data_IF_698372158534
#
_entry.id   IF_698372158534
#
_cell.length_a   1.000
_cell.length_b   1.000
_cell.length_c   1.000
_cell.angle_alpha   90.00
_cell.angle_beta   90.00
_cell.angle_gamma   90.00
#
_symmetry.space_group_name_H-M   'P 1'
#
loop_
_entity.id
_entity.type
_entity.pdbx_description
1 polymer ?
#
# COMPACT_ATOMS: atom_id res chain seq x y z
N UNK A 1 64.43 27.63 46.02
CA UNK A 1 64.51 26.01 45.53
C UNK A 1 62.94 25.51 44.97
N UNK A 2 62.86 26.33 43.57
CA UNK A 2 61.59 26.35 42.87
C UNK A 2 61.11 25.34 42.05
N UNK A 3 60.62 24.41 42.11
CA UNK A 3 59.94 23.55 40.55
C UNK A 3 58.75 24.04 40.39
N UNK A 4 59.12 24.24 39.28
CA UNK A 4 57.54 24.67 38.47
C UNK A 4 57.14 23.06 37.63
N UNK A 5 55.97 23.30 37.99
CA UNK A 5 55.15 21.97 37.04
C UNK A 5 54.77 22.47 35.75
N UNK A 6 55.21 22.31 34.61
CA UNK A 6 54.48 22.82 33.58
C UNK A 6 53.37 21.58 33.33
N UNK A 7 51.82 21.26 33.19
CA UNK A 7 50.78 20.49 32.81
C UNK A 7 50.60 20.79 31.17
N UNK A 8 51.18 19.82 30.49
CA UNK A 8 50.60 19.37 28.95
C UNK A 8 49.38 19.31 28.91
N UNK A 9 48.47 19.93 28.80
CA UNK A 9 47.25 19.72 28.46
C UNK A 9 47.31 19.01 27.31
N UNK A 10 46.99 17.60 27.04
CA UNK A 10 46.86 17.28 25.08
C UNK A 10 45.70 16.96 25.25
N UNK A 11 44.81 17.91 24.15
CA UNK A 11 43.58 18.04 23.75
C UNK A 11 43.76 16.88 22.57
N UNK A 12 43.00 15.80 23.13
CA UNK A 12 42.12 14.95 22.16
C UNK A 12 40.96 15.32 21.01
N UNK A 13 41.85 15.61 19.87
CA UNK A 13 40.93 16.28 18.89
C UNK A 13 40.47 14.35 18.21
N UNK A 14 39.23 13.83 18.82
CA UNK A 14 38.21 12.91 18.30
C UNK A 14 38.53 13.80 16.92
N UNK A 15 38.91 13.16 15.76
CA UNK A 15 38.26 13.53 14.34
C UNK A 15 37.03 12.33 14.28
N UNK A 16 35.81 13.29 14.30
CA UNK A 16 34.70 12.35 13.68
C UNK A 16 34.84 12.24 12.33
N UNK A 17 35.07 10.82 12.09
CA UNK A 17 35.70 10.35 10.30
C UNK A 17 33.62 11.02 9.69
N UNK A 18 33.65 12.12 8.91
CA UNK A 18 32.99 12.32 8.01
C UNK A 18 32.72 10.90 7.67
N UNK A 19 31.73 9.91 7.82
CA UNK A 19 31.48 8.87 7.13
C UNK A 19 30.72 10.01 5.67
N UNK A 20 30.78 8.96 4.39
CA UNK A 20 29.99 9.43 3.24
C UNK A 20 28.53 9.40 3.96
N UNK A 21 28.06 11.02 3.51
CA UNK A 21 26.52 10.99 3.23
C UNK A 21 25.83 9.38 2.57
N UNK A 22 24.97 8.95 3.28
CA UNK A 22 24.00 7.57 2.47
C UNK A 22 23.06 8.41 1.29
N UNK A 23 23.21 7.37 0.17
CA UNK A 23 22.55 8.28 -0.96
C UNK A 23 21.06 8.01 -0.68
N UNK A 24 20.37 8.99 -1.40
CA UNK A 24 19.30 9.85 -1.24
C UNK A 24 18.48 7.89 -1.91
N UNK A 25 17.28 8.07 -1.11
CA UNK A 25 16.33 7.26 -1.68
C UNK A 25 15.03 7.37 -2.30
N UNK A 26 14.66 7.34 -3.70
CA UNK A 26 13.15 7.50 -4.27
C UNK A 26 12.66 5.97 -4.36
N UNK A 27 11.49 6.28 -3.49
CA UNK A 27 10.79 4.96 -3.44
C UNK A 27 9.62 5.30 -4.27
N UNK A 28 9.37 4.72 -5.73
CA UNK A 28 7.62 4.53 -6.40
C UNK A 28 7.20 3.62 -6.10
N UNK A 29 5.77 3.45 -5.82
CA UNK A 29 4.72 2.70 -6.06
C UNK A 29 4.08 2.78 -7.28
N UNK A 30 3.74 1.78 -7.72
CA UNK A 30 2.70 1.54 -8.56
C UNK A 30 1.82 0.53 -8.10
N UNK A 31 0.55 1.32 -7.99
CA UNK A 31 -0.20 0.18 -7.44
C UNK A 31 -0.89 -0.69 -8.60
N UNK A 32 -0.83 -2.22 -7.98
CA UNK A 32 -1.94 -3.07 -8.53
C UNK A 32 -0.42 -3.85 -9.66
N UNK A 33 0.43 -3.20 -9.78
CA UNK A 33 1.56 -3.75 -10.82
C UNK A 33 2.03 -5.12 -10.55
N UNK A 34 1.45 -6.26 -11.21
CA UNK A 34 2.29 -7.82 -11.02
C UNK A 34 3.62 -7.61 -11.53
N UNK A 35 4.46 -8.06 -10.92
CA UNK A 35 6.23 -8.67 -11.73
C UNK A 35 5.97 -9.10 -13.21
N UNK A 36 5.09 -9.61 -13.94
CA UNK A 36 4.87 -10.44 -14.97
C UNK A 36 4.75 -9.42 -15.90
N UNK A 37 3.85 -8.04 -15.78
CA UNK A 37 3.86 -6.68 -16.69
C UNK A 37 5.34 -6.24 -17.24
N UNK A 38 6.47 -6.15 -15.88
CA UNK A 38 7.85 -5.99 -16.33
C UNK A 38 8.73 -7.18 -17.00
N UNK A 39 8.68 -8.34 -16.31
CA UNK A 39 9.60 -9.29 -16.40
C UNK A 39 8.89 -10.56 -17.73
N UNK A 40 7.68 -10.21 -17.83
CA UNK A 40 7.01 -10.96 -19.45
C UNK A 40 6.74 -9.70 -20.77
N UNK A 41 7.07 -8.36 -20.61
CA UNK A 41 6.49 -7.54 -21.27
C UNK A 41 6.44 -7.89 -22.66
N UNK A 42 7.72 -8.40 -23.51
CA UNK A 42 7.37 -9.10 -24.87
C UNK A 42 6.26 -9.39 -24.98
N UNK A 43 5.48 -10.66 -24.20
CA UNK A 43 4.36 -11.62 -24.29
C UNK A 43 3.41 -10.65 -24.47
N UNK A 44 3.18 -9.39 -23.61
CA UNK A 44 1.78 -8.41 -23.61
C UNK A 44 2.13 -7.28 -24.34
N UNK A 45 3.24 -7.28 -25.39
CA UNK A 45 3.82 -6.34 -26.57
C UNK A 45 3.76 -4.89 -25.43
N UNK A 46 4.44 -4.46 -24.40
CA UNK A 46 4.21 -3.56 -23.54
C UNK A 46 5.70 -2.83 -24.11
N UNK A 47 5.29 -1.54 -23.77
CA UNK A 47 6.71 -0.56 -24.44
C UNK A 47 7.25 0.60 -23.10
N UNK A 48 7.95 -0.59 -22.09
CA UNK A 48 8.18 -0.02 -20.69
C UNK A 48 9.52 0.15 -20.69
N UNK A 49 10.15 1.06 -21.55
CA UNK A 49 11.63 1.17 -21.37
C UNK A 49 12.39 1.10 -20.08
N UNK A 50 11.50 2.04 -18.98
CA UNK A 50 12.48 2.99 -17.57
C UNK A 50 12.44 1.32 -16.55
N UNK A 51 11.25 0.89 -16.98
CA UNK A 51 10.97 -0.37 -16.07
C UNK A 51 11.77 -1.48 -16.59
N UNK A 52 11.95 -1.76 -17.65
CA UNK A 52 12.94 -2.79 -17.92
C UNK A 52 13.86 -2.45 -17.67
N UNK A 53 14.77 -1.33 -17.91
CA UNK A 53 16.43 -0.67 -17.27
C UNK A 53 16.25 -0.98 -15.92
N UNK A 54 15.26 -0.65 -15.35
CA UNK A 54 15.78 -0.79 -14.13
C UNK A 54 15.89 -2.59 -13.76
N UNK A 55 15.29 -3.17 -13.75
CA UNK A 55 15.24 -4.77 -14.02
C UNK A 55 16.80 -5.33 -14.73
N UNK A 56 17.09 -4.50 -15.80
CA UNK A 56 18.42 -4.81 -16.32
C UNK A 56 19.58 -4.28 -15.39
N UNK A 57 19.18 -2.80 -15.04
CA UNK A 57 20.23 -2.36 -14.57
C UNK A 57 20.15 -2.23 -12.61
N UNK A 58 19.66 -3.33 -12.46
CA UNK A 58 19.49 -3.20 -11.05
C UNK A 58 19.26 -4.88 -10.70
N UNK A 59 18.46 -4.67 -9.21
CA UNK A 59 18.16 -5.73 -9.05
C UNK A 59 16.55 -6.17 -9.21
N UNK A 60 16.06 -6.97 -8.81
CA UNK A 60 14.21 -7.56 -9.11
C UNK A 60 14.20 -8.57 -8.60
N UNK A 61 12.85 -8.81 -7.75
CA UNK A 61 12.03 -9.95 -7.49
C UNK A 61 11.43 -10.82 -8.83
N UNK A 62 11.21 -11.41 -9.06
CA UNK A 62 9.80 -12.45 -9.89
C UNK A 62 8.97 -12.47 -9.31
N UNK A 63 8.70 -12.33 -8.07
CA UNK A 63 7.61 -11.72 -7.12
C UNK A 63 7.64 -11.58 -5.75
N UNK A 64 6.95 -10.51 -4.83
CA UNK A 64 6.70 -10.31 -3.73
C UNK A 64 5.58 -10.54 -3.12
N UNK A 65 5.98 -11.68 -2.15
CA UNK A 65 4.87 -12.11 -1.25
C UNK A 65 4.29 -11.48 -0.49
N UNK A 66 3.25 -10.63 -0.53
CA UNK A 66 2.61 -9.69 0.08
C UNK A 66 1.98 -10.24 1.32
N UNK A 67 1.20 -9.19 2.31
CA UNK A 67 0.34 -9.19 3.62
C UNK A 67 -0.75 -9.87 3.38
N UNK A 68 -1.54 -9.97 4.41
CA UNK A 68 -3.03 -10.81 4.33
C UNK A 68 -4.08 -9.63 5.50
N UNK A 69 -4.91 -9.02 4.88
CA UNK A 69 -4.98 -8.87 3.00
C UNK A 69 -4.65 -8.00 2.35
N UNK A 70 -3.85 -8.85 0.67
CA UNK A 70 -3.58 -7.61 -0.36
C UNK A 70 -3.80 -6.88 -0.95
N UNK A 71 -4.16 -5.81 0.01
CA UNK A 71 -4.68 -4.44 -0.44
C UNK A 71 -3.82 -3.44 0.16
N UNK A 72 -4.32 -2.61 -0.61
CA UNK A 72 -3.28 -1.49 -0.77
C UNK A 72 -2.87 -0.46 0.60
N UNK A 73 -3.65 -0.27 1.34
CA UNK A 73 -3.46 0.29 2.56
C UNK A 73 -2.50 -0.28 3.89
N UNK A 74 -2.89 -1.79 3.72
CA UNK A 74 -1.95 -2.40 4.86
C UNK A 74 -0.71 -2.84 3.64
N UNK A 75 -0.71 -3.32 2.52
CA UNK A 75 0.65 -3.01 2.09
C UNK A 75 1.15 -2.44 1.54
N UNK A 76 1.59 -0.94 1.11
CA UNK A 76 1.79 0.22 1.70
C UNK A 76 2.59 0.80 2.83
N UNK A 77 1.57 -0.08 3.97
CA UNK A 77 2.35 0.43 5.85
C UNK A 77 3.51 -0.74 6.01
N UNK A 78 3.35 -1.98 5.36
CA UNK A 78 4.00 -2.72 4.87
C UNK A 78 5.73 -2.33 4.63
N UNK A 79 5.21 -1.94 3.47
CA UNK A 79 6.47 -0.92 2.86
C UNK A 79 7.27 -0.39 3.61
N UNK A 80 6.73 0.64 4.21
CA UNK A 80 7.13 1.82 5.26
C UNK A 80 7.50 1.16 6.40
N UNK A 81 7.28 0.44 7.10
CA UNK A 81 7.18 -0.27 8.54
C UNK A 81 8.28 -1.75 8.47
N UNK A 82 7.84 -2.65 7.24
CA UNK A 82 8.68 -3.71 7.60
C UNK A 82 8.19 -4.89 8.22
N UNK A 83 6.82 -4.48 8.97
CA UNK A 83 5.69 -5.34 9.97
C UNK A 83 4.48 -5.81 9.16
N UNK A 84 4.23 -6.66 9.73
CA UNK A 84 2.25 -7.56 9.54
C UNK A 84 1.46 -6.14 9.66
N UNK A 85 0.13 -6.67 9.31
CA UNK A 85 -0.89 -5.32 9.21
C UNK A 85 -1.35 -5.55 10.75
N UNK A 86 -0.90 -6.78 11.40
CA UNK A 86 -1.57 -6.92 12.63
C UNK A 86 -0.81 -6.01 13.64
N UNK A 87 0.58 -6.19 13.27
CA UNK A 87 1.32 -5.28 14.26
C UNK A 87 1.51 -3.53 14.07
N UNK A 88 1.11 -3.04 12.83
CA UNK A 88 1.31 -1.87 12.61
C UNK A 88 -0.36 -1.32 12.68
N UNK A 89 -1.21 -2.28 12.59
CA UNK A 89 -2.27 -1.57 13.24
C UNK A 89 -3.20 -1.26 11.53
N UNK A 90 -2.84 -1.29 10.58
CA UNK A 90 -3.61 -1.00 9.28
C UNK A 90 -4.56 -2.04 8.82
N UNK A 91 -5.37 -3.09 9.13
CA UNK A 91 -5.26 -4.01 8.60
C UNK A 91 -6.85 -4.70 7.18
N UNK A 92 -6.69 -3.44 6.76
CA UNK A 92 -8.04 -2.98 5.43
C UNK A 92 -7.53 -1.02 5.29
N UNK A 93 -7.80 -1.18 4.11
CA UNK A 93 -8.33 0.62 2.89
C UNK A 93 -9.39 1.13 4.47
N UNK A 94 -10.17 0.55 4.54
CA UNK A 94 -11.25 1.08 5.43
C UNK A 94 -11.28 0.41 7.33
N UNK A 95 -11.90 1.02 8.00
CA UNK A 95 -12.20 0.19 9.18
C UNK A 95 -13.54 -0.45 8.98
N UNK A 96 -13.84 -1.25 10.07
CA UNK A 96 -14.98 -1.70 10.68
C UNK A 96 -15.66 -0.64 10.86
N UNK A 97 -16.68 -0.52 10.43
CA UNK A 97 -17.74 0.52 10.42
C UNK A 97 -18.80 0.14 10.37
N UNK A 98 -19.41 -0.88 11.03
CA UNK A 98 -21.20 -1.16 10.65
C UNK A 98 -22.02 -0.52 11.24
N UNK A 99 -21.92 0.72 11.74
CA UNK A 99 -23.19 1.48 12.26
C UNK A 99 -23.09 3.06 11.58
N UNK A 100 -21.68 2.70 10.52
CA UNK A 100 -21.37 3.59 9.69
C UNK A 100 -21.55 5.02 10.02
N UNK A 101 -20.41 5.40 10.98
CA UNK A 101 -20.36 6.70 11.89
C UNK A 101 -19.18 7.34 11.60
N UNK A 102 -18.50 6.84 10.57
CA UNK A 102 -17.32 7.95 10.14
C UNK A 102 -17.75 7.76 8.91
N UNK A 103 -17.03 8.92 8.18
CA UNK A 103 -17.34 8.95 6.76
C UNK A 103 -16.24 8.07 5.99
N UNK A 104 -17.10 7.07 5.30
CA UNK A 104 -15.98 6.20 4.39
C UNK A 104 -14.61 5.32 5.36
N UNK A 105 -14.99 6.03 6.54
CA UNK A 105 -14.06 4.70 7.08
C UNK A 105 -12.72 4.57 7.52
N UNK A 106 -11.90 5.32 6.03
CA UNK A 106 -10.79 5.15 5.29
C UNK A 106 -9.32 5.60 6.68
N UNK A 107 -8.66 4.52 6.54
CA UNK A 107 -7.35 4.78 7.61
C UNK A 107 -6.64 5.70 6.66
N UNK A 108 -6.87 7.70 6.83
CA UNK A 108 -6.13 8.01 6.25
C UNK A 108 -4.74 8.74 7.26
N UNK A 109 -5.18 8.64 8.51
CA UNK A 109 -3.91 9.44 9.62
C UNK A 109 -2.71 9.05 9.96
N UNK A 110 -1.92 9.43 9.61
CA UNK A 110 -0.49 8.31 10.09
C UNK A 110 -0.47 8.14 11.50
N UNK A 111 -0.95 8.75 12.48
CA UNK A 111 -1.08 8.85 13.74
C UNK A 111 -1.93 7.25 14.22
N UNK A 112 -2.50 6.32 13.12
CA UNK A 112 -2.97 4.92 13.33
C UNK A 112 -2.00 3.81 13.26
N UNK A 113 -0.85 4.11 12.36
CA UNK A 113 0.12 3.50 12.31
C UNK A 113 0.98 3.20 13.81
N UNK A 114 0.90 2.07 14.15
CA UNK A 114 1.05 1.72 15.43
C UNK A 114 3.00 1.10 15.92
N UNK A 115 3.51 1.78 14.55
CA UNK A 115 5.05 1.37 14.51
C UNK A 115 5.61 2.86 14.26
N UNK A 116 6.84 2.54 14.19
CA UNK A 116 7.71 3.55 13.53
C UNK A 116 7.75 3.11 11.82
N UNK A 117 7.92 4.21 11.12
CA UNK A 117 7.77 4.26 9.53
C UNK A 117 9.08 4.59 8.75
N UNK A 118 9.63 4.74 8.20
CA UNK A 118 10.90 4.66 7.46
C UNK A 118 10.94 5.77 7.45
N UNK A 119 9.95 7.32 7.30
CA UNK A 119 9.81 8.69 7.42
C UNK A 119 10.42 8.67 8.89
N UNK A 120 9.84 8.74 9.72
CA UNK A 120 9.80 8.39 11.26
C UNK A 120 11.28 8.11 11.98
N UNK A 121 11.71 7.20 10.93
CA UNK A 121 13.47 6.56 11.83
C UNK A 121 14.28 7.52 10.41
N UNK A 122 14.14 7.82 9.43
CA UNK A 122 14.67 8.67 9.02
C UNK A 122 14.89 10.29 9.52
N UNK A 123 13.99 11.04 9.45
CA UNK A 123 13.71 12.59 10.28
C UNK A 123 14.47 11.81 11.69
N UNK A 124 14.17 11.33 12.67
CA UNK A 124 15.25 10.97 13.79
C UNK A 124 16.47 10.98 13.68
N UNK A 125 17.17 10.35 12.05
CA UNK A 125 18.46 10.58 11.92
C UNK A 125 19.04 11.85 11.08
N UNK A 126 18.35 12.48 11.18
CA UNK A 126 18.21 14.03 10.54
C UNK A 126 18.20 14.37 8.72
N UNK A 127 17.54 13.26 8.60
CA UNK A 127 17.33 12.92 6.92
C UNK A 127 16.04 13.85 6.64
N UNK A 128 15.83 14.49 5.33
CA UNK A 128 15.25 15.50 4.89
C UNK A 128 14.13 14.12 4.43
N UNK A 129 12.65 14.38 4.79
CA UNK A 129 11.71 13.15 3.93
C UNK A 129 10.64 14.03 2.94
N UNK A 130 10.31 13.23 2.19
CA UNK A 130 8.66 13.75 1.41
C UNK A 130 8.61 12.29 1.10
N UNK A 131 7.42 12.71 0.60
CA UNK A 131 5.85 11.97 -0.15
C UNK A 131 4.97 12.63 -0.76
N UNK A 132 4.51 11.94 -1.61
CA UNK A 132 2.97 12.36 -2.70
C UNK A 132 2.26 11.33 -3.03
N UNK A 133 1.03 11.36 -2.43
CA UNK A 133 -0.07 10.39 -2.14
C UNK A 133 0.23 8.88 -1.82
N UNK A 134 0.99 9.07 -0.55
CA UNK A 134 1.24 7.72 0.02
C UNK A 134 0.32 7.76 0.75
N UNK A 135 -0.76 6.27 0.84
CA UNK A 135 -1.60 5.99 1.43
C UNK A 135 -1.10 6.02 3.36
N UNK A 136 -2.02 6.31 4.07
CA UNK A 136 -1.97 6.84 6.00
C UNK A 136 -0.70 7.48 6.28
N UNK A 137 -0.90 8.96 5.63
CA UNK A 137 -0.12 9.76 5.87
C UNK A 137 -0.33 11.35 5.91
N UNK A 138 -1.77 11.25 6.28
CA UNK A 138 -2.66 12.65 6.82
C UNK A 138 -1.84 13.11 7.77
N UNK A 139 -1.55 14.04 8.53
CA UNK A 139 -0.99 14.67 9.62
C UNK A 139 0.29 14.05 10.05
N UNK A 140 1.34 13.50 9.15
CA UNK A 140 2.60 12.40 9.04
C UNK A 140 3.72 13.32 10.03
N UNK A 141 3.79 13.64 10.86
CA UNK A 141 4.55 15.05 11.42
C UNK A 141 6.03 14.59 10.74
N UNK A 142 6.83 13.55 10.84
CA UNK A 142 8.14 13.26 10.27
C UNK A 142 8.44 12.85 8.88
N UNK A 143 7.51 13.45 8.00
CA UNK A 143 7.68 13.95 7.13
C UNK A 143 7.41 15.29 6.83
N UNK A 144 8.52 16.03 6.29
CA UNK A 144 9.14 17.43 5.67
C UNK A 144 8.27 18.23 4.58
N UNK A 145 8.29 17.20 3.53
CA UNK A 145 7.25 17.29 2.12
C UNK A 145 6.21 16.90 1.92
N UNK A 146 5.28 17.23 2.43
CA UNK A 146 4.05 16.20 2.36
C UNK A 146 2.85 16.68 1.51
N UNK A 147 2.59 15.94 0.70
CA UNK A 147 0.90 16.11 -0.11
C UNK A 147 0.10 14.73 0.27
N UNK A 148 -0.51 14.86 1.23
CA UNK A 148 -1.08 12.97 1.60
C UNK A 148 -2.17 12.54 0.26
N UNK A 149 -2.04 11.07 0.89
CA UNK A 149 -2.90 10.95 -0.27
C UNK A 149 -4.67 10.83 0.67
N UNK A 150 -5.76 11.80 -0.09
CA UNK A 150 -6.69 12.04 0.33
C UNK A 150 -8.14 12.26 -0.22
N UNK A 151 -9.03 12.19 0.21
CA UNK A 151 -10.45 12.66 -0.56
C UNK A 151 -11.73 12.49 0.65
N UNK A 152 -12.60 13.31 0.34
CA UNK A 152 -14.01 13.28 0.99
C UNK A 152 -14.75 11.76 0.03
N UNK A 153 -14.73 11.17 1.47
CA UNK A 153 -15.32 10.32 1.13
C UNK A 153 -16.81 10.44 1.46
N UNK A 154 -17.88 9.35 0.46
CA UNK A 154 -19.49 10.08 0.92
C UNK A 154 -19.92 11.09 0.28
N UNK A 155 -19.10 12.19 -0.63
CA UNK A 155 -20.34 13.50 -1.20
C UNK A 155 -20.81 12.89 -2.05
N UNK A 156 -21.61 14.11 -2.62
CA UNK A 156 -22.33 13.66 -3.86
C UNK A 156 -21.61 14.00 -5.44
N UNK A 157 -20.46 15.46 -4.71
CA UNK A 157 -19.82 15.82 -5.92
C UNK A 157 -18.19 15.61 -5.69
N UNK A 158 -17.62 14.52 -6.17
CA UNK A 158 -16.16 13.83 -5.85
C UNK A 158 -15.44 15.16 -6.38
N UNK A 159 -15.58 16.70 -6.99
CA UNK A 159 -14.94 17.28 -7.86
C UNK A 159 -14.68 18.77 -7.21
N UNK A 160 -15.37 18.75 -5.54
CA UNK A 160 -15.56 19.92 -5.17
C UNK A 160 -14.23 20.86 -5.10
N UNK A 161 -14.65 22.32 -5.65
CA UNK A 161 -13.60 23.16 -5.68
C UNK A 161 -13.04 23.19 -4.39
N UNK A 162 -13.50 22.87 -3.48
CA UNK A 162 -13.18 23.23 -2.01
C UNK A 162 -12.36 22.34 -1.61
N UNK A 163 -12.28 20.71 -1.88
CA UNK A 163 -11.22 20.29 -1.97
C UNK A 163 -9.46 20.64 -1.99
N UNK A 164 -9.54 21.57 -3.24
CA UNK A 164 -7.83 21.63 -3.23
C UNK A 164 -7.71 22.67 -1.87
N UNK A 165 -8.67 23.28 -0.93
CA UNK A 165 -8.38 24.16 -0.03
C UNK A 165 -8.01 22.91 1.63
N UNK A 166 -8.81 22.26 1.51
CA UNK A 166 -8.71 21.14 2.50
C UNK A 166 -7.20 20.60 1.97
N UNK A 167 -6.99 20.27 0.87
CA UNK A 167 -5.38 19.34 0.56
C UNK A 167 -4.42 20.49 1.00
N UNK A 168 -4.75 21.11 0.53
CA UNK A 168 -3.63 22.62 0.42
C UNK A 168 -3.30 22.75 2.21
N UNK A 169 -4.23 22.12 3.38
CA UNK A 169 -4.53 22.67 4.61
C UNK A 169 -3.60 21.48 5.24
N UNK A 170 -3.67 20.16 4.28
CA UNK A 170 -3.38 18.85 4.66
C UNK A 170 -1.45 18.86 4.15
N UNK A 171 -1.41 19.51 3.52
CA UNK A 171 0.02 19.24 2.58
C UNK A 171 1.05 20.26 4.00
N UNK A 172 2.38 19.28 3.80
CA UNK A 172 3.19 20.07 4.89
C UNK A 172 4.56 20.39 4.04
N UNK A 173 4.93 21.28 3.99
CA UNK A 173 4.26 22.62 4.99
C UNK A 173 2.74 22.67 4.29
N UNK A 174 2.57 23.76 5.42
CA UNK A 174 0.93 23.95 5.04
C UNK A 174 1.23 25.22 4.11
N UNK A 175 0.12 24.94 2.68
CA UNK A 175 0.42 25.45 1.09
C UNK A 175 1.71 25.53 0.53
N UNK A 176 2.48 23.98 1.01
CA UNK A 176 2.89 23.74 -0.33
C UNK A 176 2.21 23.29 -1.67
N UNK A 177 1.12 22.41 -1.61
CA UNK A 177 0.46 22.14 -2.89
C UNK A 177 0.38 23.01 -3.53
N UNK A 178 0.31 24.66 -2.87
CA UNK A 178 0.01 25.67 -3.63
C UNK A 178 0.80 26.43 -4.05
N UNK A 179 1.80 26.40 -3.81
CA UNK A 179 3.40 26.89 -3.77
C UNK A 179 4.14 25.87 -5.14
N UNK A 180 4.04 24.69 -5.25
CA UNK A 180 4.19 23.66 -6.24
C UNK A 180 3.25 24.09 -7.17
N UNK A 181 2.00 23.97 -7.56
CA UNK A 181 1.05 24.55 -8.08
C UNK A 181 1.61 25.77 -9.30
N UNK A 182 1.65 26.68 -8.43
CA UNK A 182 2.86 27.84 -8.77
C UNK A 182 3.38 27.74 -9.79
N UNK A 183 4.17 26.93 -9.33
CA UNK A 183 5.91 26.84 -10.00
C UNK A 183 5.29 25.97 -10.95
N UNK A 184 4.88 24.93 -10.95
CA UNK A 184 4.86 23.87 -12.02
C UNK A 184 3.47 24.54 -12.87
N UNK A 185 2.85 25.47 -13.12
CA UNK A 185 2.11 26.03 -13.75
C UNK A 185 0.51 24.56 -13.83
N UNK A 186 0.77 23.77 -13.50
CA UNK A 186 0.14 22.73 -12.80
C UNK A 186 -1.05 22.43 -11.83
N UNK A 187 -2.25 23.54 -11.40
CA UNK A 187 -3.30 23.52 -10.54
C UNK A 187 -3.73 21.68 -10.02
N UNK A 188 -3.02 21.67 -8.49
CA UNK A 188 -4.04 20.62 -8.40
C UNK A 188 -6.00 20.25 -8.54
N UNK A 189 -5.71 19.18 -9.13
CA UNK A 189 -7.58 18.79 -9.76
C UNK A 189 -8.22 17.70 -8.32
N UNK A 190 -9.22 18.07 -7.80
CA UNK A 190 -9.71 16.88 -6.81
C UNK A 190 -10.50 16.17 -7.97
N UNK A 191 -10.60 15.00 -7.44
CA UNK A 191 -11.40 13.61 -7.36
C UNK A 191 -10.44 13.26 -8.76
N UNK A 192 -9.46 13.35 -9.38
CA UNK A 192 -8.43 12.97 -10.18
C UNK A 192 -7.37 11.95 -9.52
N UNK A 193 -7.28 11.61 -8.19
CA UNK A 193 -6.27 10.72 -7.55
C UNK A 193 -5.93 9.44 -7.90
N UNK A 194 -6.84 8.92 -8.68
CA UNK A 194 -6.84 7.46 -9.30
C UNK A 194 -6.60 7.33 -10.53
N UNK A 195 -6.49 8.30 -11.26
CA UNK A 195 -6.59 8.50 -12.99
C UNK A 195 -5.18 8.59 -13.09
N UNK A 196 -4.86 8.43 -14.91
CA UNK A 196 -3.77 8.78 -15.14
C UNK A 196 -3.19 10.61 -14.86
N UNK A 197 -4.35 10.80 -15.21
CA UNK A 197 -4.18 12.32 -15.17
C UNK A 197 -3.53 13.12 -13.46
N UNK A 198 -4.17 12.07 -12.85
CA UNK A 198 -4.17 12.29 -11.29
C UNK A 198 -2.91 11.76 -11.20
N UNK A 199 -2.22 11.11 -11.61
CA UNK A 199 -0.82 10.20 -11.63
C UNK A 199 0.35 11.77 -12.10
N UNK A 200 -0.27 12.04 -13.25
CA UNK A 200 1.07 13.28 -13.35
C UNK A 200 1.01 14.14 -12.68
N UNK A 201 -0.13 14.87 -12.07
CA UNK A 201 -0.30 15.98 -11.48
C UNK A 201 0.63 15.55 -9.95
N UNK A 202 0.92 14.43 -9.86
CA UNK A 202 1.38 13.64 -8.34
C UNK A 202 3.21 13.71 -8.76
N UNK A 203 3.07 12.74 -10.01
CA UNK A 203 4.58 13.31 -10.97
C UNK A 203 5.13 14.76 -10.73
N UNK A 204 4.57 15.53 -11.39
CA UNK A 204 4.87 17.06 -11.77
C UNK A 204 4.78 17.62 -10.56
N UNK A 205 4.15 17.08 -8.93
CA UNK A 205 4.67 17.63 -7.67
C UNK A 205 5.99 17.12 -7.38
N UNK A 206 5.98 15.95 -7.51
CA UNK A 206 7.26 15.30 -6.72
C UNK A 206 8.42 15.46 -7.38
N UNK A 207 8.17 16.05 -8.64
CA UNK A 207 9.73 16.70 -9.35
C UNK A 207 9.79 17.68 -8.88
N UNK A 208 9.20 18.83 -8.57
CA UNK A 208 8.88 19.97 -7.90
C UNK A 208 9.70 20.06 -6.72
N UNK A 209 9.21 18.93 -5.50
CA UNK A 209 9.82 18.62 -4.54
C UNK A 209 11.58 18.16 -4.78
N UNK A 210 11.50 17.36 -5.70
CA UNK A 210 13.03 17.07 -5.70
C UNK A 210 13.47 17.74 -6.55
N UNK A 211 13.34 19.05 -7.11
CA UNK A 211 14.35 19.93 -7.37
C UNK A 211 14.82 21.35 -6.34
N UNK A 212 13.77 20.91 -5.91
CA UNK A 212 13.67 21.97 -4.40
C UNK A 212 13.97 22.00 -3.30
N UNK A 213 13.96 20.93 -2.85
CA UNK A 213 14.23 19.80 -1.55
C UNK A 213 15.09 18.98 -1.41
N UNK A 214 15.62 18.10 -2.52
CA UNK A 214 16.74 17.35 -2.15
C UNK A 214 16.45 16.05 -1.35
N UNK A 215 15.10 16.08 -0.75
CA UNK A 215 15.16 14.66 0.19
C UNK A 215 16.06 13.67 0.04
N UNK A 216 16.20 13.13 1.14
CA UNK A 216 16.98 11.83 1.19
C UNK A 216 16.06 10.81 1.57
N UNK A 217 14.87 11.04 1.79
CA UNK A 217 14.35 9.76 1.48
C UNK A 217 12.86 10.30 1.01
N UNK A 218 12.42 9.84 -0.15
CA UNK A 218 10.95 10.33 -0.91
C UNK A 218 10.35 9.21 -1.18
N UNK A 219 9.03 9.37 -0.90
CA UNK A 219 7.96 8.06 -1.54
C UNK A 219 7.36 8.71 -2.49
N UNK A 220 6.63 8.37 -3.43
CA UNK A 220 5.25 8.89 -4.37
C UNK A 220 4.41 7.49 -5.08
N UNK A 221 3.30 7.27 -4.88
CA UNK A 221 2.10 6.51 -5.27
C UNK A 221 1.59 6.83 -6.37
N UNK A 222 1.98 5.90 -7.32
CA UNK A 222 0.63 6.28 -8.58
C UNK A 222 -0.16 5.33 -8.74
N UNK A 223 -1.17 5.29 -8.83
CA UNK A 223 -2.50 4.36 -8.53
C UNK A 223 -3.52 4.30 -9.89
N UNK A 224 -2.72 4.85 -10.73
CA UNK A 224 -4.15 4.63 -11.95
C UNK A 224 -4.20 3.52 -12.62
N UNK A 225 -3.45 2.61 -12.61
CA UNK A 225 -3.03 1.39 -13.28
C UNK A 225 -4.07 0.28 -12.34
N UNK A 226 -4.23 0.15 -11.36
CA UNK A 226 -5.23 -0.07 -10.41
C UNK A 226 -6.51 -0.15 -10.59
N UNK A 227 -7.02 1.12 -11.11
CA UNK A 227 -8.23 1.70 -11.68
C UNK A 227 -8.47 0.75 -12.64
N UNK A 228 -7.58 1.13 -13.35
CA UNK A 228 -7.70 0.64 -15.00
C UNK A 228 -7.88 -1.07 -14.59
N UNK A 229 -7.29 -1.49 -14.15
CA UNK A 229 -7.24 -2.97 -13.67
C UNK A 229 -8.33 -3.45 -13.55
N UNK A 230 -9.13 -2.63 -12.30
CA UNK A 230 -10.93 -3.45 -11.81
C UNK A 230 -11.53 -2.79 -12.81
N UNK A 231 -11.62 -1.95 -13.46
CA UNK A 231 -12.46 -1.91 -14.66
C UNK A 231 -12.26 -2.80 -15.69
N UNK A 232 -11.33 -3.11 -16.18
CA UNK A 232 -11.10 -3.89 -17.56
C UNK A 232 -10.09 -4.70 -17.51
N UNK A 233 -9.63 -5.25 -15.79
CA UNK A 233 -9.18 -6.40 -15.42
C UNK A 233 -7.64 -6.60 -15.83
N UNK A 234 -6.59 -7.33 -15.58
CA UNK A 234 -5.09 -7.13 -15.86
C UNK A 234 -5.13 -7.23 -17.13
N UNK A 235 -3.85 -6.95 -17.80
CA UNK A 235 -3.24 -7.15 -19.02
C UNK A 235 -4.22 -6.72 -20.45
N UNK A 236 -5.46 -5.90 -19.08
CA UNK A 236 -6.52 -5.10 -20.75
C UNK A 236 -5.56 -4.38 -21.51
N UNK A 237 -6.32 -3.85 -22.55
CA UNK A 237 -5.41 -3.15 -23.78
C UNK A 237 -5.46 -1.77 -22.72
N UNK A 238 -6.14 -1.32 -21.65
CA UNK A 238 -6.61 0.13 -21.34
C UNK A 238 -5.38 -0.05 -19.86
N UNK A 239 -5.29 -1.23 -19.34
CA UNK A 239 -3.99 -1.07 -18.48
C UNK A 239 -2.98 -1.34 -18.73
N UNK A 240 -2.73 -1.90 -19.84
CA UNK A 240 -1.31 -1.92 -20.35
C UNK A 240 -1.13 0.21 -21.19
N UNK A 241 -1.78 0.32 -22.29
CA UNK A 241 -1.63 1.93 -22.24
C UNK A 241 -1.43 2.52 -20.72
N UNK A 242 -2.10 2.68 -19.75
CA UNK A 242 -1.55 3.23 -18.56
C UNK A 242 -0.23 2.52 -18.17
N UNK A 243 0.10 1.70 -18.14
CA UNK A 243 0.84 1.31 -17.82
C UNK A 243 2.19 1.81 -18.54
N UNK A 244 1.90 1.69 -19.82
CA UNK A 244 3.26 2.83 -20.67
C UNK A 244 3.33 4.18 -20.36
N UNK A 245 2.07 4.50 -19.72
CA UNK A 245 2.16 6.29 -19.41
C UNK A 245 3.07 6.18 -18.11
N UNK A 246 2.87 5.71 -17.06
CA UNK A 246 3.13 5.26 -15.99
C UNK A 246 5.38 4.67 -15.78
N UNK A 247 5.35 4.20 -17.16
CA UNK A 247 6.89 4.10 -17.58
C UNK A 247 7.50 5.50 -17.79
N UNK A 248 6.54 6.44 -18.45
CA UNK A 248 7.57 7.30 -18.49
C UNK A 248 7.77 8.76 -17.42
N UNK A 249 6.83 8.28 -16.86
CA UNK A 249 6.58 8.84 -15.38
C UNK A 249 7.69 8.40 -14.41
N UNK A 250 7.87 6.95 -14.30
CA UNK A 250 9.43 6.50 -13.88
C UNK A 250 10.39 7.11 -13.81
N UNK A 251 10.43 7.47 -15.37
CA UNK A 251 11.49 7.30 -16.17
C UNK A 251 12.16 9.51 -15.18
N UNK A 252 10.74 9.93 -15.67
CA UNK A 252 11.31 11.34 -15.35
C UNK A 252 11.91 11.60 -13.93
N UNK A 253 11.01 10.98 -13.23
CA UNK A 253 11.82 10.57 -11.34
C UNK A 253 12.62 10.34 -10.87
N UNK A 254 13.46 9.38 -11.59
CA UNK A 254 14.39 8.27 -11.95
C UNK A 254 15.60 9.56 -11.98
N UNK A 255 15.16 10.13 -13.32
CA UNK A 255 15.94 10.62 -13.79
C UNK A 255 16.78 11.84 -13.10
N UNK A 256 15.73 13.16 -12.79
CA UNK A 256 15.76 13.84 -11.58
C UNK A 256 16.00 13.29 -10.13
N UNK A 257 16.49 12.08 -9.95
CA UNK A 257 16.47 11.93 -8.29
C UNK A 257 18.06 11.61 -8.75
N UNK A 258 18.48 11.02 -9.88
CA UNK A 258 20.18 10.72 -10.28
C UNK A 258 20.80 12.35 -10.54
N UNK A 259 19.74 13.21 -10.91
CA UNK A 259 20.52 14.56 -11.42
C UNK A 259 21.09 15.26 -9.87
N UNK A 260 19.88 15.04 -8.69
CA UNK A 260 20.40 15.54 -7.33
C UNK A 260 21.28 14.48 -6.53
N UNK A 261 21.22 13.35 -6.91
CA UNK A 261 22.30 12.70 -6.14
C UNK A 261 22.90 11.37 -7.26
N UNK A 262 23.99 11.69 -7.73
CA UNK A 262 24.64 10.48 -8.58
C UNK A 262 24.43 9.17 -7.83
N UNK A 263 24.51 8.96 -6.59
CA UNK A 263 24.80 8.15 -5.63
C UNK A 263 23.41 7.77 -5.21
N UNK A 264 22.42 8.04 -5.74
CA UNK A 264 20.70 8.00 -5.76
C UNK A 264 20.69 6.33 -5.67
N UNK A 265 19.15 5.79 -4.71
CA UNK A 265 18.82 4.25 -5.34
C UNK A 265 17.47 4.75 -5.29
N UNK A 266 17.55 4.15 -6.86
CA UNK A 266 15.29 4.55 -7.20
C UNK A 266 14.91 2.60 -6.89
N UNK A 267 13.92 3.38 -6.20
CA UNK A 267 13.06 1.59 -5.58
C UNK A 267 11.79 1.86 -6.14
N UNK A 268 11.10 1.06 -7.19
CA UNK A 268 10.06 0.81 -7.47
C UNK A 268 9.40 -0.80 -6.89
N UNK A 269 8.27 -0.28 -6.18
CA UNK A 269 7.59 -1.49 -5.80
C UNK A 269 6.37 -1.70 -6.02
N UNK A 270 5.27 -2.26 -6.01
CA UNK A 270 3.61 -2.42 -6.00
C UNK A 270 3.48 -3.21 -4.69
N UNK A 271 2.36 -2.81 -4.43
CA UNK A 271 1.71 -3.54 -3.07
C UNK A 271 0.91 -4.74 -3.16
N UNK A 272 0.69 -5.09 -4.61
CA UNK A 272 -0.09 -6.35 -4.66
C UNK A 272 -0.20 -6.62 -6.24
N UNK A 273 -0.81 -7.54 -6.77
CA UNK A 273 -1.01 -7.86 -8.23
C UNK A 273 -2.71 -8.22 -8.37
N UNK A 274 -3.26 -9.05 -9.08
CA UNK A 274 -4.55 -8.81 -9.45
C UNK A 274 -4.77 -9.90 -10.61
N UNK A 275 -6.50 -10.31 -10.08
CA UNK A 275 -6.70 -11.80 -10.75
C UNK A 275 -8.05 -10.54 -11.79
N UNK A 276 -8.53 -11.46 -12.56
CA UNK A 276 -10.17 -11.67 -13.42
C UNK A 276 -11.24 -12.08 -12.24
N UNK A 277 -11.94 -11.15 -12.39
CA UNK A 277 -13.37 -12.02 -11.81
C UNK A 277 -14.89 -11.71 -12.77
N UNK A 278 -15.83 -12.85 -11.98
CA UNK A 278 -16.54 -12.97 -12.91
C UNK A 278 -17.88 -13.07 -12.34
N UNK A 279 -17.77 -13.32 -10.65
CA UNK A 279 -18.80 -14.15 -9.49
C UNK A 279 -18.55 -12.77 -8.27
N UNK A 280 -19.44 -12.49 -8.00
CA UNK A 280 -20.00 -12.19 -6.77
C UNK A 280 -20.30 -12.74 -5.37
N UNK A 281 -20.11 -13.15 -4.35
CA UNK A 281 -20.61 -13.49 -3.47
C UNK A 281 -21.30 -13.13 -2.08
N UNK A 282 -22.48 -13.01 -2.43
CA UNK A 282 -23.06 -12.18 -1.29
C UNK A 282 -23.24 -13.07 0.37
N UNK A 283 -22.13 -13.22 0.95
CA UNK A 283 -22.28 -13.64 2.02
C UNK A 283 -23.12 -13.03 3.32
N UNK A 284 -23.31 -11.62 3.44
CA UNK A 284 -24.12 -10.60 4.18
C UNK A 284 -25.94 -11.53 3.53
N UNK A 285 -26.10 -11.75 2.36
CA UNK A 285 -27.71 -12.35 2.15
C UNK A 285 -27.69 -13.89 2.82
N UNK A 286 -26.74 -14.96 3.18
CA UNK A 286 -26.31 -15.96 3.91
C UNK A 286 -26.88 -15.50 5.43
N UNK A 287 -26.17 -14.33 5.94
CA UNK A 287 -25.98 -14.04 7.29
C UNK A 287 -27.56 -13.82 7.80
N UNK A 288 -27.89 -12.65 6.89
CA UNK A 288 -29.89 -12.32 6.99
C UNK A 288 -30.40 -13.38 7.31
N UNK A 289 -30.62 -14.61 6.30
CA UNK A 289 -31.29 -15.79 6.07
C UNK A 289 -30.89 -16.69 7.51
N UNK A 290 -29.54 -16.67 8.34
CA UNK A 290 -29.44 -17.49 9.02
C UNK A 290 -29.54 -16.95 10.45
N UNK A 291 -30.18 -15.86 10.25
CA UNK A 291 -30.90 -14.88 11.42
C UNK A 291 -29.50 -14.14 12.42
N UNK A 292 -28.21 -14.22 11.56
CA UNK A 292 -26.98 -13.65 12.46
C UNK A 292 -27.07 -12.09 12.06
N UNK A 293 -27.70 -11.48 10.99
CA UNK A 293 -28.12 -9.93 10.91
C UNK A 293 -29.67 -9.51 10.67
N UNK A 294 -29.54 -8.42 10.91
CA UNK A 294 -30.98 -7.84 10.24
C UNK A 294 -30.56 -6.51 9.13
N UNK A 295 -31.46 -7.38 7.94
CA UNK A 295 -30.92 -5.93 7.02
C UNK A 295 -32.34 -4.94 7.61
N UNK A 296 -31.57 -3.78 7.13
CA UNK A 296 -32.80 -2.43 7.38
C UNK A 296 -34.07 -2.18 6.41
N UNK A 297 -35.45 -2.03 7.19
CA UNK A 297 -36.35 -1.89 6.38
C UNK A 297 -35.88 -0.40 5.48
N UNK A 298 -35.44 0.09 6.05
CA UNK A 298 -35.16 1.41 5.40
C UNK A 298 -33.23 1.70 5.10
N UNK A 299 -33.04 1.63 3.84
CA UNK A 299 -31.83 1.67 3.33
C UNK A 299 -31.30 2.71 3.63
N UNK A 300 -31.75 4.37 4.05
CA UNK A 300 -30.95 5.11 4.43
C UNK A 300 -30.53 4.96 6.02
N UNK A 301 -31.32 4.01 6.62
CA UNK A 301 -30.73 3.51 8.36
C UNK A 301 -29.37 2.73 8.51
N UNK A 302 -28.84 3.45 8.98
CA UNK A 302 -27.42 2.71 8.99
C UNK A 302 -27.50 1.69 10.13
N UNK A 303 -28.73 1.26 10.69
CA UNK A 303 -28.85 0.74 12.04
C UNK A 303 -29.06 -0.50 11.59
N UNK A 304 -28.15 -1.46 11.23
CA UNK A 304 -28.03 -3.10 11.26
C UNK A 304 -27.90 -3.29 12.37
N UNK A 305 -29.24 -4.65 12.80
CA UNK A 305 -28.72 -5.39 14.51
C UNK A 305 -28.02 -6.50 13.70
N UNK A 306 -26.71 -6.80 14.62
CA UNK A 306 -26.11 -8.04 13.94
C UNK A 306 -25.83 -8.90 15.06
N UNK A 307 -25.24 -10.23 15.42
CA UNK A 307 -24.62 -10.80 16.19
C UNK A 307 -23.53 -11.59 15.57
N UNK A 308 -23.39 -11.05 14.04
CA UNK A 308 -22.11 -11.74 13.25
C UNK A 308 -22.22 -10.84 11.76
N UNK A 309 -21.09 -10.02 11.48
CA UNK A 309 -21.27 -9.24 9.90
C UNK A 309 -20.19 -10.00 9.17
N UNK A 310 -20.26 -9.96 7.80
CA UNK A 310 -19.07 -10.12 7.09
C UNK A 310 -18.68 -8.37 6.52
N UNK A 311 -17.63 -8.39 6.61
CA UNK A 311 -16.55 -7.06 6.36
C UNK A 311 -15.86 -7.46 5.08
N UNK A 312 -15.93 -6.82 4.17
CA UNK A 312 -15.08 -7.15 2.53
C UNK A 312 -13.45 -6.51 2.97
N UNK A 313 -12.40 -7.48 2.46
CA UNK A 313 -11.24 -7.19 2.21
C UNK A 313 -10.07 -7.53 0.97
N UNK A 314 -10.98 -6.71 -0.14
CA UNK A 314 -10.75 -7.21 -1.37
C UNK A 314 -11.73 -8.35 -1.88
N UNK A 315 -10.35 -9.71 -2.15
CA UNK A 315 -11.15 -11.21 -2.51
C UNK A 315 -11.59 -11.60 -1.15
N UNK A 316 -11.56 -11.27 -0.13
CA UNK A 316 -12.20 -11.91 0.79
C UNK A 316 -13.21 -11.18 2.01
N UNK A 317 -13.43 -12.13 3.15
CA UNK A 317 -14.18 -11.52 3.89
C UNK A 317 -13.78 -12.07 5.41
N UNK A 318 -13.43 -10.63 6.34
CA UNK A 318 -13.29 -11.35 7.80
C UNK A 318 -14.84 -11.23 8.30
N UNK A 319 -15.13 -11.78 9.09
CA UNK A 319 -16.18 -12.16 9.94
C UNK A 319 -15.85 -11.73 11.40
N UNK A 320 -16.78 -10.73 11.43
CA UNK A 320 -16.79 -9.81 13.23
C UNK A 320 -18.02 -10.23 14.08
N UNK A 321 -17.59 -10.72 15.18
CA UNK A 321 -18.44 -11.21 16.12
C UNK A 321 -19.08 -9.76 16.48
N UNK A 322 -20.17 -8.94 17.29
CA UNK A 322 -20.47 -8.42 17.85
C UNK A 322 -20.24 -8.11 19.49
N UNK A 323 -20.19 -9.23 20.13
CA UNK A 323 -19.43 -9.85 21.35
C UNK A 323 -18.73 -11.35 20.84
N UNK A 324 -17.43 -10.74 20.68
CA UNK A 324 -16.25 -12.28 20.36
C UNK A 324 -16.35 -13.13 21.21
N UNK A 325 -16.92 -12.70 22.90
CA UNK A 325 -16.91 -13.54 23.51
C UNK A 325 -18.15 -15.01 23.54
N UNK A 326 -19.01 -14.54 22.46
CA UNK A 326 -19.66 -15.25 22.89
C UNK A 326 -19.46 -16.84 21.85
N UNK A 327 -19.68 -17.70 22.67
CA UNK A 327 -19.28 -19.01 21.81
C UNK A 327 -20.69 -19.57 21.02
N UNK A 328 -22.23 -19.28 21.74
CA UNK A 328 -22.66 -19.79 20.98
C UNK A 328 -22.94 -19.66 19.45
N UNK A 329 -22.83 -17.92 19.54
CA UNK A 329 -22.89 -17.55 18.13
C UNK A 329 -22.11 -17.88 17.21
N UNK A 330 -20.70 -17.87 17.50
CA UNK A 330 -19.92 -18.32 16.83
C UNK A 330 -19.36 -19.40 16.62
N UNK A 331 -19.77 -20.89 17.24
CA UNK A 331 -20.24 -21.98 16.81
C UNK A 331 -21.45 -21.71 15.72
N UNK A 332 -22.54 -21.38 15.59
CA UNK A 332 -23.49 -20.88 14.46
C UNK A 332 -22.71 -20.62 13.42
N UNK A 333 -21.78 -19.16 13.28
CA UNK A 333 -21.02 -18.75 12.29
C UNK A 333 -20.46 -19.98 11.45
N UNK A 334 -19.43 -20.44 12.56
CA UNK A 334 -18.91 -21.48 12.14
C UNK A 334 -19.37 -22.78 11.05
N UNK A 335 -20.42 -23.30 11.48
CA UNK A 335 -21.67 -24.04 11.34
C UNK A 335 -21.84 -24.05 9.62
N UNK A 336 -22.85 -22.35 9.54
CA UNK A 336 -22.63 -21.53 8.63
C UNK A 336 -21.84 -21.80 7.20
N UNK A 337 -20.74 -21.19 7.73
CA UNK A 337 -19.43 -21.02 6.70
C UNK A 337 -18.81 -22.57 6.15
N UNK A 338 -18.74 -23.42 7.26
CA UNK A 338 -18.31 -24.81 6.44
C UNK A 338 -19.33 -25.54 5.81
N UNK A 339 -20.68 -25.23 5.70
CA UNK A 339 -21.90 -24.99 5.28
C UNK A 339 -22.24 -24.89 3.48
N UNK A 340 -21.41 -23.75 3.74
CA UNK A 340 -21.17 -23.01 2.79
C UNK A 340 -20.22 -22.76 2.13
N UNK A 341 -18.87 -23.19 2.71
CA UNK A 341 -17.53 -23.98 1.68
C UNK A 341 -17.95 -25.20 1.37
N UNK A 342 -18.36 -26.13 1.57
CA UNK A 342 -18.74 -27.50 1.17
C UNK A 342 -19.04 -27.66 -0.54
N UNK A 343 -19.93 -26.66 -0.79
CA UNK A 343 -20.47 -26.38 -1.97
C UNK A 343 -19.82 -25.53 -2.78
N UNK A 344 -18.50 -26.34 -3.97
CA UNK A 344 -17.74 -25.26 -4.95
C UNK A 344 -18.13 -24.26 -5.30
N UNK A 345 -19.54 -24.17 -5.74
CA UNK A 345 -20.41 -23.47 -6.72
C UNK A 345 -20.64 -22.31 -5.74
N UNK A 346 -20.41 -21.98 -4.48
CA UNK A 346 -20.25 -20.56 -3.57
C UNK A 346 -18.93 -20.13 -4.09
N UNK A 347 -17.52 -20.28 -4.34
CA UNK A 347 -16.69 -19.62 -4.77
C UNK A 347 -15.75 -19.67 -3.40
N UNK A 348 -16.29 -20.52 -2.00
CA UNK A 348 -15.25 -20.18 -1.43
C UNK A 348 -13.94 -21.20 -1.38
N UNK A 349 -12.95 -20.40 -0.85
CA UNK A 349 -11.99 -21.39 -0.85
C UNK A 349 -11.68 -22.21 0.55
N UNK A 350 -11.38 -21.08 1.46
CA UNK A 350 -11.17 -21.94 2.70
C UNK A 350 -11.54 -21.07 4.07
N UNK A 351 -12.11 -21.47 5.07
CA UNK A 351 -12.74 -20.85 6.39
C UNK A 351 -11.46 -20.95 7.32
N UNK A 352 -10.96 -19.71 7.51
CA UNK A 352 -9.61 -19.96 8.42
C UNK A 352 -10.39 -18.98 10.38
N UNK A 353 -9.63 -20.08 10.90
CA UNK A 353 -9.80 -19.30 12.34
C UNK A 353 -9.11 -17.63 12.76
N UNK A 354 -9.59 -17.80 13.35
CA UNK A 354 -8.28 -16.60 14.82
C UNK A 354 -7.06 -17.18 14.86
N UNK A 355 -6.96 -18.11 14.85
CA UNK A 355 -5.24 -18.75 14.89
C UNK A 355 -4.33 -18.88 13.76
N UNK A 356 -5.04 -19.40 12.64
CA UNK A 356 -4.71 -19.54 11.00
C UNK A 356 -4.48 -18.03 10.40
N UNK A 357 -5.30 -16.97 11.51
CA UNK A 357 -5.64 -15.42 10.95
C UNK A 357 -3.91 -15.21 11.03
N UNK A 358 -3.93 -15.54 12.78
CA UNK A 358 -2.91 -15.02 13.31
C UNK A 358 -1.16 -15.06 12.70
N UNK A 359 -1.53 -16.05 12.29
CA UNK A 359 -0.50 -17.09 11.80
C UNK A 359 -0.04 -16.33 9.83
N UNK A 360 -0.80 -15.65 9.64
CA UNK A 360 -0.90 -15.18 8.57
C UNK A 360 -0.31 -13.33 8.80
N UNK A 361 -0.43 -12.54 10.15
CA UNK A 361 -0.56 -11.33 10.44
C UNK A 361 -1.79 -10.72 9.93
N UNK A 362 -2.49 -11.53 9.85
CA UNK A 362 -3.74 -10.70 9.22
C UNK A 362 -4.38 -9.83 10.08
N UNK A 363 -5.85 -9.72 10.00
CA UNK A 363 -6.97 -9.01 10.90
C UNK A 363 -7.75 -9.62 12.59
N UNK A 364 -6.60 -9.02 13.55
CA UNK A 364 -6.38 -9.89 14.51
C UNK A 364 -8.41 -9.88 15.23
N UNK A 365 -8.87 -8.58 15.01
CA UNK A 365 -10.33 -8.68 15.27
C UNK A 365 -11.27 -9.72 14.59
N UNK A 366 -10.90 -10.34 13.74
CA UNK A 366 -11.59 -11.51 12.88
C UNK A 366 -12.17 -12.52 13.68
N UNK A 367 -13.32 -12.97 13.67
CA UNK A 367 -13.73 -14.48 14.35
C UNK A 367 -13.07 -15.66 13.30
N UNK A 368 -13.14 -15.21 12.23
CA UNK A 368 -13.04 -15.63 11.03
C UNK A 368 -12.93 -15.35 9.90
N UNK A 369 -11.85 -16.00 8.56
CA UNK A 369 -11.72 -15.13 7.45
C UNK A 369 -12.09 -15.96 6.29
N UNK A 370 -12.92 -15.85 5.07
CA UNK A 370 -13.24 -16.94 4.45
C UNK A 370 -12.48 -15.96 3.11
N UNK A 371 -11.79 -16.91 2.69
CA UNK A 371 -10.94 -16.50 1.76
C UNK A 371 -12.13 -17.51 0.29
N UNK A 372 -11.81 -16.41 -0.87
CA UNK A 372 -12.71 -16.70 -2.18
C UNK A 372 -11.51 -17.31 -2.94
N UNK A 373 -12.36 -18.26 -4.01
CA UNK A 373 -11.14 -18.55 -5.35
C UNK A 373 -11.00 -17.34 -6.21
N UNK A 374 -9.90 -17.42 -6.41
CA UNK A 374 -10.05 -16.66 -8.07
C UNK A 374 -11.05 -16.81 -8.96
N UNK A 375 -11.67 -15.64 -9.53
CA UNK A 375 -13.30 -15.15 -10.15
C UNK A 375 -14.06 -14.37 -9.17
N UNK A 376 -13.52 -14.83 -7.93
CA UNK A 376 -14.84 -14.52 -6.88
C UNK A 376 -14.39 -13.47 -6.24
N UNK A 377 -15.31 -12.62 -5.83
CA UNK A 377 -15.03 -11.08 -5.05
C UNK A 377 -16.35 -11.03 -3.89
N UNK A 378 -16.14 -10.61 -2.89
CA UNK A 378 -17.08 -9.65 -2.16
C UNK A 378 -18.28 -8.93 -2.71
N UNK A 379 -19.60 -9.65 -2.57
CA UNK A 379 -20.31 -9.02 -3.13
C UNK A 379 -21.60 -8.06 -1.57
N UNK A 380 -22.23 -7.19 -1.90
CA UNK A 380 -22.37 -6.27 -1.29
C UNK A 380 -23.83 -6.67 -1.04
N UNK A 381 -25.14 -7.34 -1.96
CA UNK A 381 -26.38 -7.57 -1.43
C UNK A 381 -26.51 -8.82 -0.02
N UNK A 382 -27.68 -8.37 0.20
CA UNK A 382 -28.28 -8.36 1.89
C UNK A 382 -29.75 -9.42 1.43
N UNK A 383 -29.93 -9.72 0.18
CA UNK A 383 -30.84 -10.85 -0.12
C UNK A 383 -30.50 -11.02 -1.19
N UNK A 384 -31.43 -12.64 -1.54
CA UNK A 384 -31.51 -12.71 -3.27
C UNK A 384 -30.40 -13.93 -3.21
N UNK A 385 -30.03 -14.26 -4.26
CA UNK A 385 -29.01 -15.99 -4.31
C UNK A 385 -27.25 -15.19 -3.74
N UNK A 386 -26.74 -16.00 -3.05
CA UNK A 386 -25.48 -16.53 -2.41
C UNK A 386 -24.45 -15.55 -3.62
N UNK A 387 -24.31 -16.70 -4.71
CA UNK A 387 -23.61 -16.20 -5.62
C UNK A 387 -24.08 -15.56 -7.27
N UNK A 388 -23.64 -14.55 -7.40
CA UNK A 388 -24.29 -13.75 -8.78
C UNK A 388 -23.27 -13.10 -10.04
N UNK A 389 -23.65 -13.72 -10.87
CA UNK A 389 -22.45 -12.87 -11.97
C UNK A 389 -22.12 -11.87 -12.54
N UNK A 390 -20.54 -11.18 -12.91
CA UNK A 390 -20.21 -9.95 -13.29
C UNK A 390 -20.24 -9.85 -14.78
N UNK A 391 -21.27 -8.89 -15.08
CA UNK A 391 -20.94 -8.72 -16.94
C UNK A 391 -20.07 -7.78 -17.34
N UNK A 392 -19.45 -8.25 -17.96
CA UNK A 392 -17.90 -7.42 -18.57
C UNK A 392 -16.47 -8.41 -17.93
N UNK A 393 -15.99 -7.34 -18.17
CA UNK A 393 -14.20 -8.23 -17.66
C UNK A 393 -13.89 -6.98 -17.04
N UNK A 394 -13.30 -7.67 -15.34
CA UNK A 394 -13.03 -6.63 -14.48
C UNK A 394 -11.97 -7.68 -13.46
N UNK A 395 -11.12 -6.91 -13.08
CA UNK A 395 -10.17 -7.79 -12.08
C UNK A 395 -10.67 -6.98 -10.53
N UNK A 396 -9.97 -7.53 -9.75
CA UNK A 396 -9.69 -7.75 -8.05
C UNK A 396 -8.73 -8.09 -7.28
N UNK A 397 -7.98 -7.49 -6.55
CA UNK A 397 -7.36 -7.65 -5.58
C UNK A 397 -7.18 -8.11 -4.59
N UNK A 398 -6.49 -8.58 -3.24
CA UNK A 398 -7.07 -8.71 -1.27
C UNK A 398 -7.63 -10.11 -1.38
N UNK A 399 -6.74 -10.88 -2.72
CA UNK A 399 -6.96 -12.32 -2.17
C UNK A 399 -5.52 -13.14 -1.43
N UNK A 400 -5.75 -14.50 -0.93
CA UNK A 400 -4.57 -14.60 0.28
C UNK A 400 -3.38 -15.46 -0.86
N UNK A 401 -2.14 -14.64 -0.60
CA UNK A 401 -0.90 -14.36 -1.30
C UNK A 401 -0.50 -15.55 -0.73
N UNK A 402 -0.85 -16.98 -0.18
CA UNK A 402 -0.18 -18.00 -0.56
C UNK A 402 -0.62 -19.01 -1.02
N UNK A 403 -1.97 -18.66 -1.70
CA UNK A 403 -2.75 -20.02 -2.70
C UNK A 403 -3.10 -19.03 -3.60
N UNK A 404 -2.78 -17.86 -4.14
CA UNK A 404 -3.01 -17.10 -5.53
C UNK A 404 -1.49 -16.24 -5.81
N UNK A 405 -0.88 -17.04 -6.84
CA UNK A 405 0.45 -16.25 -6.41
C UNK A 405 0.39 -14.89 -7.50
N UNK A 406 -0.94 -14.53 -8.18
CA UNK A 406 -0.84 -13.41 -9.15
C UNK A 406 -1.19 -12.34 -7.80
N UNK A 407 -1.18 -12.79 -6.70
CA UNK A 407 -1.03 -11.44 -5.85
C UNK A 407 0.14 -10.89 -5.21
N UNK A 408 0.88 -11.37 -6.01
CA UNK A 408 2.83 -11.24 -5.58
C UNK A 408 2.70 -9.99 -6.14
N UNK A 409 3.19 -8.57 -5.82
CA UNK A 409 3.81 -7.57 -5.96
C UNK A 409 4.89 -7.50 -6.51
N UNK A 410 5.19 -6.61 -7.13
CA UNK A 410 6.82 -6.05 -7.89
C UNK A 410 7.81 -5.56 -6.75
N UNK A 411 8.93 -5.37 -7.18
CA UNK A 411 10.38 -5.21 -6.33
C UNK A 411 11.63 -4.97 -7.67
N UNK A 412 11.82 -3.68 -7.71
CA UNK A 412 12.90 -3.57 -8.87
C UNK A 412 13.71 -2.31 -8.15
N UNK A 413 14.86 -2.34 -7.57
CA UNK A 413 15.64 -1.04 -7.12
C UNK A 413 17.31 -0.97 -8.27
N UNK A 414 17.08 0.17 -8.56
CA UNK A 414 18.83 0.58 -9.65
C UNK A 414 19.22 1.62 -8.88
N UNK A 415 20.71 1.68 -8.88
CA UNK A 415 21.47 2.95 -8.37
C UNK A 415 22.57 2.50 -7.38
N UNK A 416 22.84 3.06 -6.44
CA UNK A 416 24.10 3.14 -6.36
C UNK A 416 24.55 1.75 -5.19
N UNK A 417 25.74 0.96 -5.26
CA UNK A 417 26.05 -0.52 -5.01
C UNK A 417 24.52 -1.49 -4.88
N UNK A 418 23.69 -1.18 -5.95
CA UNK A 418 22.60 -2.51 -6.18
C UNK A 418 23.68 -3.23 -7.68
N UNK A 419 23.72 -4.60 -7.69
CA UNK A 419 23.93 -5.24 -8.76
C UNK A 419 23.24 -5.39 -9.85
N UNK A 420 23.54 -5.01 -11.19
CA UNK A 420 23.24 -5.06 -12.47
C UNK A 420 21.98 -6.25 -12.28
N UNK A 421 21.46 -6.53 -12.88
CA UNK A 421 20.46 -7.96 -13.43
C UNK A 421 20.30 -8.86 -12.41
N UNK A 422 20.49 -8.66 -11.03
CA UNK A 422 20.11 -9.58 -10.03
C UNK A 422 18.88 -9.83 -10.16
N UNK A 423 18.62 -11.37 -9.67
CA UNK A 423 17.63 -11.82 -9.62
C UNK A 423 17.55 -12.40 -8.00
N UNK A 424 16.36 -11.76 -7.33
CA UNK A 424 16.64 -11.93 -5.88
C UNK A 424 15.26 -13.79 -5.37
N UNK A 425 14.86 -13.85 -6.77
CA UNK A 425 14.04 -14.88 -6.68
C UNK A 425 13.05 -14.36 -5.97
N UNK A 426 12.03 -15.43 -5.15
CA UNK A 426 10.78 -14.72 -4.65
C UNK A 426 10.70 -14.07 -3.13
N UNK A 427 10.56 -12.92 -2.74
CA UNK A 427 10.53 -12.21 -1.59
C UNK A 427 9.20 -12.13 -0.67
N UNK A 428 9.52 -11.62 0.74
CA UNK A 428 8.71 -10.71 1.80
C UNK A 428 8.59 -9.84 1.98
N UNK A 429 7.14 -9.34 1.75
CA UNK A 429 7.59 -7.12 1.32
C UNK A 429 7.52 -7.18 2.55
N UNK A 430 7.68 -8.22 3.32
CA UNK A 430 8.28 -7.24 4.99
C UNK A 430 10.18 -6.54 5.40
N UNK A 431 10.85 -7.32 3.90
CA UNK A 431 11.75 -7.25 3.90
C UNK A 431 12.37 -6.04 2.91
N UNK A 432 11.46 -5.62 2.78
CA UNK A 432 11.63 -3.86 1.73
C UNK A 432 12.25 -3.00 2.53
N UNK A 433 11.24 -2.75 3.49
CA UNK A 433 11.81 -1.47 4.08
C UNK A 433 12.88 -1.68 5.30
N UNK A 434 13.83 -2.95 5.89
CA UNK A 434 14.39 -2.93 6.29
C UNK A 434 15.85 -3.05 5.19
N UNK A 435 15.44 -3.04 3.97
CA UNK A 435 16.17 -2.62 2.55
C UNK A 435 16.62 -1.36 2.45
N UNK A 436 15.68 -0.55 1.98
CA UNK A 436 15.72 0.70 2.48
C UNK A 436 16.24 1.64 3.04
N UNK A 437 15.94 1.20 4.69
CA UNK A 437 16.11 1.98 6.10
C UNK A 437 18.51 1.26 6.33
N UNK A 438 18.62 -0.04 5.33
CA UNK A 438 20.13 -0.24 5.36
C UNK A 438 20.68 0.49 4.36
N UNK A 439 20.03 1.02 2.87
CA UNK A 439 20.60 2.20 2.02
C UNK A 439 21.02 3.44 2.84
N UNK A 440 20.17 4.06 3.78
CA UNK A 440 19.44 5.09 4.33
C UNK A 440 20.63 5.30 5.29
N UNK A 441 21.08 4.09 5.65
CA UNK A 441 21.96 3.72 7.30
C UNK A 441 21.60 4.31 8.27
N UNK A 442 20.33 4.35 8.29
CA UNK A 442 19.39 4.20 9.46
C UNK A 442 18.77 3.21 10.86
N UNK A 443 18.20 2.82 11.78
CA UNK A 443 17.59 1.85 12.38
C UNK A 443 16.27 1.77 12.03
N UNK A 444 15.45 0.48 11.91
CA UNK A 444 14.35 0.48 11.65
C UNK A 444 13.61 -0.77 12.82
N UNK A 445 13.73 0.04 13.75
CA UNK A 445 13.66 -1.43 15.47
C UNK A 445 12.24 -2.05 15.41
N UNK A 446 11.39 -1.86 14.66
CA UNK A 446 9.77 -2.58 14.35
C UNK A 446 10.42 -4.22 13.40
N UNK A 447 11.29 -3.47 12.44
CA UNK A 447 11.28 -4.58 11.19
C UNK A 447 12.72 -5.08 11.47
N UNK A 448 12.32 -6.35 12.36
CA UNK A 448 13.61 -7.28 13.12
C UNK A 448 13.18 -8.57 12.87
N UNK A 449 11.76 -9.04 12.22
CA UNK A 449 11.95 -10.54 11.69
C UNK A 449 12.08 -11.09 10.43
N UNK A 450 12.46 -9.92 9.30
CA UNK A 450 12.92 -10.40 8.37
C UNK A 450 14.13 -9.64 7.68
N UNK A 451 14.69 -10.56 7.52
CA UNK A 451 16.18 -9.76 6.97
C UNK A 451 16.39 -8.92 5.69
N UNK A 452 16.72 -7.89 5.72
CA UNK A 452 17.05 -6.97 4.36
C UNK A 452 17.63 -7.66 3.30
N UNK A 453 16.51 -7.40 2.07
CA UNK A 453 17.49 -7.93 1.13
C UNK A 453 18.85 -8.02 0.41
N UNK A 454 19.73 -8.78 -0.22
CA UNK A 454 21.22 -8.45 0.15
C UNK A 454 21.36 -8.02 -1.60
N UNK A 455 20.62 -6.99 -1.99
CA UNK A 455 21.30 -6.48 -3.53
C UNK A 455 22.40 -6.19 -4.19
N UNK A 456 23.74 -6.40 -3.31
CA UNK A 456 25.03 -6.69 -3.79
C UNK A 456 25.17 -8.01 -4.16
N UNK A 457 26.50 -8.24 -4.82
CA UNK A 457 26.46 -9.32 -5.13
C UNK A 457 27.48 -10.48 -4.34
#
# INVERSE_FOLDING_TARGET
MYWKYLAFAAVLFTAMQLGAEPPSVLMISIDGMRPDYVTHADEHGLRIPALRRMMQDGAYAEGVNGVFPTVTYPSHTTLVTGVWPAQHGIVNNQRFDPERKMAGAWYWYEDQIKVPTLWSAAHRAGLTTASVGWPVTVDAKDIDFLIPEYWRANVAEPTNPDDRFLMNALSRPVNELDHIAERAGIPYTAGNETTAAGDEIKTVYALEILRQHKPKFMTIHLSSLDEEEHLHGPFSTEANEDLERLDAMVQRLAEQERENDPQAVVVIVSDHGFVDIDHMVNLGAAFVEAGLMQASADPASATIVWQAQPWALGGMFAIMLHDPGDAAVKERVRALLQKLAAQPENGIEDVLDAAQVAELGGVPEASFVVTLRKGYVPGSNLSGPLVTGIPGHHGTHGYNPRTTPEMRASFFAAGYGVAHGRNLGTVDMRSIAPTVARILGIALPAATEVAPLNLKQ
#
